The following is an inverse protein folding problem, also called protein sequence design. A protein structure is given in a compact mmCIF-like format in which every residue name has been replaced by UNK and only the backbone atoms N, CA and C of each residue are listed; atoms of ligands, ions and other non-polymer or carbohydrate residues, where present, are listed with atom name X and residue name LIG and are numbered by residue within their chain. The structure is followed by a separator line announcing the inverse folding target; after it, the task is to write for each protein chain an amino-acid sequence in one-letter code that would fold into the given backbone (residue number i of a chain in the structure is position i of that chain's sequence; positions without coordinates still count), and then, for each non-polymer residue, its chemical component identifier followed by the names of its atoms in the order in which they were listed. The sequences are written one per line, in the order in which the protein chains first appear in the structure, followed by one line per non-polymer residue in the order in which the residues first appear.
data_IF_889028312668
#
_entry.id   IF_889028312668
#
_cell.length_a   1.000
_cell.length_b   1.000
_cell.length_c   1.000
_cell.angle_alpha   90.00
_cell.angle_beta   90.00
_cell.angle_gamma   90.00
#
_symmetry.space_group_name_H-M   'P 1'
#
loop_
_entity.id
_entity.type
_entity.pdbx_description
1 polymer ?
#
# COMPACT_ATOMS: atom_id res chain seq x y z
N UNK A 1 42.19 -18.68 1.28
CA UNK A 1 41.02 -19.22 2.01
C UNK A 1 40.64 -17.29 2.90
N UNK A 2 39.97 -16.52 2.53
CA UNK A 2 40.54 -15.16 2.55
C UNK A 2 39.17 -14.54 3.75
N UNK A 3 39.68 -13.42 4.23
CA UNK A 3 39.06 -12.93 5.65
C UNK A 3 37.60 -12.19 4.95
N UNK A 4 37.12 -12.03 3.94
CA UNK A 4 36.10 -11.59 3.27
C UNK A 4 34.85 -12.39 3.88
N UNK A 5 34.61 -13.26 4.50
CA UNK A 5 33.24 -14.53 5.16
C UNK A 5 33.06 -13.93 6.41
N UNK A 6 33.52 -13.02 7.15
CA UNK A 6 33.05 -12.75 8.69
C UNK A 6 32.49 -11.49 9.15
N UNK A 7 32.50 -10.77 7.83
CA UNK A 7 31.48 -9.55 8.41
C UNK A 7 30.33 -9.55 7.52
N UNK A 8 30.03 -10.26 7.37
CA UNK A 8 28.46 -10.21 6.95
C UNK A 8 27.40 -10.69 7.57
N UNK A 9 28.40 -12.03 8.76
CA UNK A 9 27.33 -12.53 9.72
C UNK A 9 27.19 -11.56 11.01
N UNK A 10 27.99 -10.83 11.47
CA UNK A 10 27.59 -9.89 12.38
C UNK A 10 27.32 -8.68 12.27
N UNK A 11 26.85 -8.24 10.94
CA UNK A 11 25.80 -7.01 11.09
C UNK A 11 24.18 -7.64 10.85
N UNK A 12 23.87 -9.04 10.40
CA UNK A 12 22.53 -9.76 10.89
C UNK A 12 22.05 -9.57 12.26
N UNK A 13 22.83 -10.07 12.99
CA UNK A 13 22.90 -10.38 14.32
C UNK A 13 22.40 -9.20 14.93
N UNK A 14 22.84 -7.65 14.55
CA UNK A 14 22.93 -6.35 15.63
C UNK A 14 21.29 -5.95 14.89
N UNK A 15 21.16 -6.38 14.07
CA UNK A 15 19.29 -6.00 13.60
C UNK A 15 18.68 -6.60 15.10
N UNK A 16 18.41 -7.88 15.26
CA UNK A 16 17.80 -8.81 16.11
C UNK A 16 17.43 -8.07 17.72
N UNK A 17 17.97 -6.77 17.93
CA UNK A 17 17.99 -6.28 19.15
C UNK A 17 16.92 -4.84 19.31
N UNK A 18 16.89 -4.33 17.77
CA UNK A 18 16.52 -3.08 17.73
C UNK A 18 14.89 -2.96 17.78
N UNK A 19 14.01 -2.21 18.78
CA UNK A 19 12.29 -2.25 18.48
C UNK A 19 12.05 -2.12 17.06
N UNK A 20 11.32 -2.78 16.63
CA UNK A 20 10.50 -2.64 15.44
C UNK A 20 10.27 -1.47 15.45
N UNK A 21 9.56 -0.68 16.03
CA UNK A 21 9.52 0.95 15.78
C UNK A 21 10.26 1.97 15.53
N UNK A 22 11.61 1.58 15.86
CA UNK A 22 12.80 2.19 15.20
C UNK A 22 13.39 1.58 13.93
N UNK A 23 12.86 0.47 14.00
CA UNK A 23 13.85 -0.05 12.42
C UNK A 23 13.09 0.68 11.08
N UNK A 24 11.94 1.28 11.03
CA UNK A 24 11.36 2.05 10.29
C UNK A 24 11.78 3.16 9.75
N UNK A 25 12.67 3.81 10.71
CA UNK A 25 13.38 5.22 10.73
C UNK A 25 14.49 5.17 9.99
N UNK A 26 15.26 3.78 9.78
CA UNK A 26 16.81 3.39 9.21
C UNK A 26 16.69 3.03 7.93
N UNK A 27 16.22 3.93 7.00
CA UNK A 27 16.41 3.52 5.68
C UNK A 27 17.75 3.76 5.54
N UNK A 28 18.43 3.00 4.03
CA UNK A 28 19.98 3.01 4.24
C UNK A 28 20.22 4.45 3.67
N UNK A 29 20.99 4.97 4.46
CA UNK A 29 21.39 6.87 4.15
C UNK A 29 21.97 6.28 2.21
N UNK A 30 21.70 7.05 2.04
CA UNK A 30 21.95 7.19 0.67
C UNK A 30 21.05 6.97 -0.27
N UNK A 31 19.55 6.21 0.08
CA UNK A 31 19.12 5.77 -1.49
C UNK A 31 18.03 7.33 -1.30
N UNK A 32 17.75 7.79 -0.34
CA UNK A 32 16.56 8.95 -0.37
C UNK A 32 17.71 10.24 -1.22
N UNK A 33 18.67 10.68 -0.59
CA UNK A 33 19.25 11.26 -1.51
C UNK A 33 19.12 11.97 -2.84
N UNK A 34 19.65 10.35 -3.11
CA UNK A 34 19.95 9.67 -4.96
C UNK A 34 18.10 10.14 -5.54
N UNK A 35 16.87 9.47 -4.90
CA UNK A 35 16.22 9.70 -5.54
C UNK A 35 15.89 10.91 -5.40
N UNK A 36 16.08 11.33 -4.45
CA UNK A 36 15.36 13.14 -4.55
C UNK A 36 16.17 13.88 -5.68
N UNK A 37 17.48 13.45 -5.43
CA UNK A 37 18.63 14.13 -6.79
C UNK A 37 17.89 14.12 -8.01
N UNK A 38 17.74 12.53 -8.59
CA UNK A 38 17.39 12.41 -9.62
C UNK A 38 15.63 12.62 -10.36
N UNK A 39 14.95 13.04 -8.81
CA UNK A 39 13.60 13.08 -9.28
C UNK A 39 13.03 14.26 -8.21
N UNK A 40 13.78 15.68 -8.14
CA UNK A 40 13.59 16.60 -7.27
C UNK A 40 12.00 16.46 -7.41
N UNK A 41 11.34 17.00 -5.82
CA UNK A 41 9.96 17.20 -5.61
C UNK A 41 9.15 15.61 -5.65
N UNK A 42 9.80 14.98 -6.14
CA UNK A 42 8.76 13.21 -5.99
C UNK A 42 8.65 12.61 -4.62
N UNK A 43 9.59 13.35 -3.46
CA UNK A 43 8.97 13.07 -2.44
C UNK A 43 8.61 14.15 -1.61
N UNK A 44 7.67 13.98 -0.54
CA UNK A 44 7.20 14.54 0.75
C UNK A 44 7.51 14.06 2.31
N UNK A 45 8.42 14.65 2.35
CA UNK A 45 9.08 14.48 3.81
C UNK A 45 7.91 15.68 4.99
N UNK A 46 7.18 14.85 5.53
CA UNK A 46 6.40 15.55 6.40
C UNK A 46 7.03 15.34 8.15
N UNK A 47 7.61 16.75 8.30
CA UNK A 47 8.24 17.04 9.75
C UNK A 47 7.67 17.18 10.92
N UNK A 48 5.87 16.82 10.68
CA UNK A 48 5.30 16.58 11.57
C UNK A 48 5.08 15.29 12.22
N UNK A 49 5.08 15.47 13.32
CA UNK A 49 4.25 14.15 13.81
C UNK A 49 2.83 13.52 12.98
N UNK A 50 2.91 12.27 12.68
CA UNK A 50 1.73 12.02 12.15
C UNK A 50 0.68 11.79 12.86
N UNK A 51 -0.57 12.43 12.86
CA UNK A 51 -2.33 11.73 13.85
C UNK A 51 -2.33 10.44 13.74
N UNK A 52 -1.92 10.14 14.88
CA UNK A 52 -2.30 8.76 15.20
C UNK A 52 -4.11 8.68 15.50
N UNK A 53 -4.98 8.02 14.60
CA UNK A 53 -6.35 7.78 15.28
C UNK A 53 -6.51 6.58 16.20
N UNK A 54 -6.49 6.48 17.07
CA UNK A 54 -6.68 5.07 17.84
C UNK A 54 -8.15 4.76 17.67
N UNK A 55 -7.94 3.31 17.47
CA UNK A 55 -8.92 2.40 17.22
C UNK A 55 -9.86 2.24 18.37
N UNK A 56 -11.06 2.56 18.53
CA UNK A 56 -12.57 2.94 19.28
C UNK A 56 -13.25 1.47 19.95
N UNK A 57 -13.08 0.80 19.13
CA UNK A 57 -13.58 -0.71 19.43
C UNK A 57 -12.15 -2.17 19.10
N UNK A 58 -12.77 -3.41 19.47
CA UNK A 58 -11.94 -4.48 19.05
C UNK A 58 -12.33 -4.39 17.56
N UNK A 59 -10.94 -5.39 17.01
CA UNK A 59 -10.65 -5.68 15.21
C UNK A 59 -11.86 -6.63 15.41
N UNK A 60 -11.64 -7.17 15.91
CA UNK A 60 -13.43 -8.37 15.84
C UNK A 60 -14.93 -7.83 15.44
N UNK A 61 -14.75 -6.50 15.77
CA UNK A 61 -15.79 -5.77 15.93
C UNK A 61 -15.71 -4.81 14.90
N UNK A 62 -14.57 -4.32 14.25
CA UNK A 62 -13.83 -3.11 13.49
C UNK A 62 -14.15 -3.26 11.73
N UNK A 63 -14.45 -2.55 10.88
CA UNK A 63 -14.45 -2.66 9.84
C UNK A 63 -13.20 -2.25 9.36
N UNK A 64 -12.80 -3.48 8.40
CA UNK A 64 -11.36 -3.26 6.97
C UNK A 64 -11.86 -2.40 6.37
N UNK A 65 -11.14 -1.67 5.62
CA UNK A 65 -10.97 -1.25 4.59
C UNK A 65 -9.48 -1.73 3.74
N UNK A 66 -8.81 -1.95 2.57
CA UNK A 66 -7.79 -1.75 2.19
C UNK A 66 -8.09 -0.92 1.36
N UNK A 67 -6.75 -0.35 1.00
CA UNK A 67 -6.13 0.44 0.21
C UNK A 67 -4.89 0.60 -0.46
N UNK A 68 -4.66 0.28 -1.48
CA UNK A 68 -3.45 -0.60 -2.47
C UNK A 68 -3.10 0.21 -3.68
N UNK A 69 -1.29 0.39 -3.63
CA UNK A 69 -0.96 1.49 -4.91
C UNK A 69 -0.51 0.47 -6.08
N UNK A 70 -1.08 -0.54 -5.98
CA UNK A 70 -0.23 -1.59 -7.06
C UNK A 70 -1.39 -1.82 -8.38
N UNK A 71 -1.99 -0.87 -8.09
CA UNK A 71 -2.85 -0.62 -9.71
C UNK A 71 -3.67 -2.07 -9.96
N UNK A 72 -4.35 -2.49 -8.99
CA UNK A 72 -5.39 -4.02 -8.99
C UNK A 72 -6.91 -2.88 -9.67
N UNK A 73 -7.60 -3.34 -10.61
CA UNK A 73 -8.74 -3.36 -10.81
C UNK A 73 -9.69 -4.53 -11.72
N UNK A 74 -10.81 -4.14 -11.50
CA UNK A 74 -11.68 -5.56 -12.35
C UNK A 74 -11.13 -4.98 -13.88
N UNK A 75 -11.38 -6.51 -14.33
CA UNK A 75 -11.18 -6.84 -15.67
C UNK A 75 -11.98 -6.12 -16.55
N UNK A 76 -13.66 -5.66 -15.74
CA UNK A 76 -14.12 -5.27 -16.76
C UNK A 76 -14.05 -3.49 -16.92
N UNK A 77 -13.17 -2.95 -15.64
CA UNK A 77 -13.09 -1.85 -15.22
C UNK A 77 -12.46 -1.04 -16.80
N UNK A 78 -12.73 0.37 -16.36
CA UNK A 78 -11.25 1.13 -17.39
C UNK A 78 -9.84 1.30 -17.01
N UNK A 79 -9.08 0.45 -17.51
CA UNK A 79 -7.62 0.75 -16.98
C UNK A 79 -7.41 1.87 -16.44
N UNK A 80 -6.27 1.95 -15.56
CA UNK A 80 -5.29 2.74 -15.30
C UNK A 80 -4.67 3.43 -16.37
N UNK A 81 -3.91 4.40 -16.18
CA UNK A 81 -3.87 5.40 -17.29
C UNK A 81 -1.82 5.15 -17.00
N UNK A 82 -1.54 3.84 -17.40
CA UNK A 82 0.36 3.74 -17.18
C UNK A 82 1.16 4.23 -17.77
N UNK A 83 0.62 4.95 -18.62
CA UNK A 83 1.74 5.76 -20.18
C UNK A 83 1.78 7.21 -19.89
N UNK A 84 0.61 7.52 -18.70
CA UNK A 84 0.83 8.93 -18.75
C UNK A 84 2.33 9.36 -17.76
N UNK A 85 2.94 10.43 -18.19
CA UNK A 85 4.20 10.79 -17.62
C UNK A 85 4.29 11.29 -16.29
N UNK A 86 3.09 11.88 -16.17
CA UNK A 86 3.47 11.77 -14.12
C UNK A 86 1.94 11.00 -13.43
N UNK A 87 1.21 10.07 -13.92
CA UNK A 87 1.08 9.06 -12.97
C UNK A 87 -0.60 9.63 -13.39
N UNK A 88 -1.19 7.61 -13.24
CA UNK A 88 -2.87 8.30 -13.36
C UNK A 88 -3.20 8.78 -11.44
N UNK A 89 -3.91 10.17 -12.06
CA UNK A 89 -4.64 10.60 -11.51
C UNK A 89 -6.36 9.45 -11.04
N UNK A 90 -5.98 8.68 -10.93
CA UNK A 90 -7.07 7.83 -10.85
C UNK A 90 -7.48 7.39 -9.25
N UNK A 91 -8.22 6.78 -9.48
CA UNK A 91 -8.70 5.28 -8.44
C UNK A 91 -9.80 4.36 -9.09
N UNK A 92 -9.45 3.31 -8.01
CA UNK A 92 -10.24 1.99 -8.75
C UNK A 92 -11.36 1.56 -7.41
N UNK A 93 -12.49 1.30 -7.31
CA UNK A 93 -12.97 1.00 -6.40
C UNK A 93 -13.60 -0.62 -6.62
N UNK A 94 -12.90 -1.64 -5.85
CA UNK A 94 -13.04 -3.07 -5.94
C UNK A 94 -13.90 -3.24 -4.96
N UNK A 95 -14.83 -4.04 -5.21
CA UNK A 95 -15.77 -5.04 -4.54
C UNK A 95 -15.15 -5.88 -3.47
N UNK A 96 -15.04 -5.69 -2.08
CA UNK A 96 -14.60 -6.64 -0.89
C UNK A 96 -14.23 -7.75 -1.15
N UNK A 97 -15.81 -7.99 -1.96
CA UNK A 97 -16.24 -9.68 -2.34
C UNK A 97 -15.95 -10.28 -3.57
N UNK A 98 -15.19 -9.15 -4.75
CA UNK A 98 -14.85 -9.89 -5.93
C UNK A 98 -13.72 -11.01 -5.99
N UNK A 99 -13.82 -11.95 -6.49
CA UNK A 99 -12.65 -13.42 -6.63
C UNK A 99 -11.56 -12.79 -7.49
N UNK A 100 -10.89 -13.34 -7.38
CA UNK A 100 -9.35 -12.62 -7.87
C UNK A 100 -9.14 -13.01 -9.59
N UNK A 101 -10.46 -14.00 -9.84
CA UNK A 101 -10.15 -14.33 -11.33
C UNK A 101 -11.10 -13.02 -12.31
N UNK A 102 -11.46 -11.98 -11.48
CA UNK A 102 -12.06 -10.91 -12.00
C UNK A 102 -11.42 -9.70 -11.85
N UNK A 103 -9.76 -9.60 -11.00
CA UNK A 103 -9.76 -8.89 -10.81
C UNK A 103 -8.21 -9.07 -12.08
N UNK A 104 -7.33 -7.79 -12.29
CA UNK A 104 -5.78 -7.97 -13.20
C UNK A 104 -5.20 -6.85 -12.47
N UNK A 105 -3.97 -7.15 -12.66
CA UNK A 105 -3.26 -5.55 -12.62
C UNK A 105 -2.75 -4.80 -13.50
N UNK A 106 -2.60 -3.26 -13.12
CA UNK A 106 -2.26 -2.47 -14.69
C UNK A 106 -1.16 -1.69 -13.74
N UNK A 107 -0.27 -1.73 -14.19
CA UNK A 107 1.03 -1.22 -13.28
C UNK A 107 2.04 -1.64 -14.27
N UNK A 108 3.53 -0.57 -14.89
CA UNK A 108 4.45 -0.84 -15.45
C UNK A 108 5.82 -0.66 -14.59
N UNK A 109 5.64 0.06 -13.57
CA UNK A 109 6.76 0.40 -12.89
C UNK A 109 7.08 -0.43 -11.83
N UNK A 110 6.78 -1.62 -11.34
CA UNK A 110 7.51 -3.05 -10.57
C UNK A 110 7.23 -4.18 -11.64
N UNK A 111 7.83 -5.46 -11.20
CA UNK A 111 7.59 -6.98 -11.42
C UNK A 111 6.34 -6.90 -10.67
N UNK A 112 5.66 -7.50 -11.51
CA UNK A 112 4.17 -8.16 -10.73
C UNK A 112 4.04 -9.64 -11.09
N UNK A 113 4.87 -10.28 -12.06
CA UNK A 113 4.67 -11.68 -12.40
C UNK A 113 4.46 -12.43 -11.23
N UNK A 114 4.75 -12.76 -9.55
CA UNK A 114 4.31 -13.33 -8.70
C UNK A 114 2.88 -12.87 -8.53
N UNK A 115 2.48 -11.59 -8.50
CA UNK A 115 0.98 -11.54 -8.53
C UNK A 115 0.08 -11.54 -9.46
N UNK A 116 0.87 -12.36 -10.48
CA UNK A 116 -0.32 -12.02 -11.99
C UNK A 116 -0.68 -13.50 -11.88
N UNK A 117 0.31 -14.60 -10.83
CA UNK A 117 0.24 -16.14 -10.77
C UNK A 117 -1.15 -16.02 -9.44
N UNK A 118 -0.60 -15.31 -8.16
CA UNK A 118 -1.24 -14.96 -7.10
C UNK A 118 -1.43 -13.56 -6.53
N UNK A 119 -2.49 -12.93 -7.36
CA UNK A 119 -2.99 -11.23 -6.50
C UNK A 119 -2.93 -10.66 -5.50
N UNK A 120 -3.32 -11.92 -4.64
CA UNK A 120 -3.25 -11.61 -2.79
C UNK A 120 -1.61 -11.46 -2.64
N UNK A 121 -0.40 -11.28 -3.46
CA UNK A 121 0.80 -11.26 -2.94
C UNK A 121 0.51 -9.25 -3.01
N UNK A 122 0.25 -9.15 -4.34
CA UNK A 122 -0.07 -7.51 -4.12
C UNK A 122 -1.46 -6.57 -3.45
N UNK A 123 -2.70 -7.59 -3.73
CA UNK A 123 -4.14 -6.92 -3.29
C UNK A 123 -4.66 -8.40 -2.50
N UNK A 124 -4.32 -8.50 -0.88
CA UNK A 124 -4.63 -9.51 -0.52
C UNK A 124 -5.83 -9.97 0.07
N UNK A 125 -6.74 -9.80 -0.95
CA UNK A 125 -8.34 -9.78 -1.11
C UNK A 125 -9.10 -11.24 -0.26
N UNK A 126 -8.62 -12.12 -0.68
CA UNK A 126 -8.77 -13.70 -0.27
C UNK A 126 -8.13 -13.92 1.46
N UNK A 127 -7.45 -13.28 1.88
CA UNK A 127 -6.69 -13.14 3.27
C UNK A 127 -7.90 -12.56 3.61
N UNK A 128 -8.39 -11.29 3.10
CA UNK A 128 -8.99 -10.33 4.31
C UNK A 128 -10.63 -11.23 4.53
N UNK A 129 -10.72 -11.63 3.18
CA UNK A 129 -12.28 -12.53 3.27
C UNK A 129 -12.31 -13.56 4.13
N UNK A 130 -11.32 -14.36 4.18
CA UNK A 130 -10.97 -15.21 5.04
C UNK A 130 -10.83 -14.66 6.76
N UNK A 131 -10.27 -13.98 6.87
CA UNK A 131 -10.36 -13.03 8.51
C UNK A 131 -11.19 -12.52 8.95
N UNK A 132 -12.42 -11.84 7.90
CA UNK A 132 -13.45 -11.72 8.44
C UNK A 132 -14.94 -13.12 8.41
N UNK A 133 -14.25 -13.61 7.71
CA UNK A 133 -14.98 -15.07 8.00
C UNK A 133 -14.88 -15.75 9.31
N UNK A 134 -13.57 -15.72 9.49
CA UNK A 134 -13.36 -16.36 10.40
C UNK A 134 -13.57 -15.56 12.21
N UNK A 135 -14.54 -14.52 11.70
CA UNK A 135 -14.22 -13.52 12.97
C UNK A 135 -13.25 -12.47 13.34
N UNK A 136 -11.92 -12.93 12.74
CA UNK A 136 -10.68 -12.08 13.22
C UNK A 136 -11.12 -10.62 13.11
N UNK A 137 -11.88 -10.07 12.15
CA UNK A 137 -12.14 -9.00 11.96
C UNK A 137 -13.94 -8.88 11.76
N UNK A 138 -14.42 -7.73 11.76
CA UNK A 138 -15.49 -7.27 12.66
C UNK A 138 -16.62 -7.10 11.31
N UNK A 139 -15.64 -7.17 9.85
CA UNK A 139 -16.62 -7.06 8.59
C UNK A 139 -15.41 -7.02 8.05
N UNK A 140 -15.85 -6.52 5.84
CA UNK A 140 -15.05 -5.42 5.26
C UNK A 140 -15.85 -4.62 5.03
N UNK A 141 -15.55 -3.38 4.02
CA UNK A 141 -16.03 -2.34 3.73
C UNK A 141 -16.62 -2.80 2.07
N UNK A 142 -17.64 -2.17 2.05
CA UNK A 142 -18.30 -2.55 0.58
C UNK A 142 -17.48 -3.12 -0.67
N UNK A 143 -16.27 -1.84 -0.62
CA UNK A 143 -15.28 -1.74 -1.40
C UNK A 143 -14.00 -1.16 -0.97
N UNK A 144 -12.80 -1.86 -1.43
CA UNK A 144 -11.72 -1.67 -1.60
C UNK A 144 -11.12 -0.49 -2.55
N UNK A 145 -10.12 0.03 -2.62
CA UNK A 145 -9.49 1.05 -2.96
C UNK A 145 -8.34 0.85 -3.85
N UNK A 146 -7.81 1.03 -5.20
CA UNK A 146 -6.83 0.89 -5.84
C UNK A 146 -6.46 1.89 -6.66
N UNK A 147 -5.14 2.35 -6.63
CA UNK A 147 -4.12 3.34 -7.57
C UNK A 147 -2.73 3.39 -8.01
N UNK A 148 -2.23 3.76 -9.05
CA UNK A 148 -1.05 3.54 -9.42
C UNK A 148 0.02 4.27 -8.52
N UNK A 149 0.98 3.59 -7.96
CA UNK A 149 1.64 4.00 -6.60
C UNK A 149 2.73 5.35 -7.60
N UNK A 150 2.94 4.97 -9.08
CA UNK A 150 3.72 5.77 -9.71
C UNK A 150 3.05 7.23 -9.96
N UNK A 151 3.69 8.09 -8.98
CA UNK A 151 3.46 9.38 -8.87
C UNK A 151 4.05 10.41 -9.30
N UNK A 152 4.28 11.70 -10.15
CA UNK A 152 5.30 12.36 -10.24
C UNK A 152 4.92 13.52 -9.83
N UNK A 153 3.57 14.02 -9.42
CA UNK A 153 3.07 15.20 -8.49
C UNK A 153 2.64 14.79 -7.75
N UNK A 154 2.95 14.45 -6.30
CA UNK A 154 2.51 14.07 -5.28
C UNK A 154 1.39 15.53 -4.46
N UNK A 155 1.98 16.62 -4.56
CA UNK A 155 0.70 17.76 -4.20
C UNK A 155 -0.65 17.66 -5.28
N UNK A 156 -0.36 17.31 -6.14
CA UNK A 156 -1.31 16.95 -6.91
C UNK A 156 -2.12 15.93 -6.43
N UNK A 157 -1.64 14.82 -5.92
CA UNK A 157 -2.14 13.58 -6.19
C UNK A 157 -2.41 13.56 -4.10
N UNK A 158 -1.88 14.06 -3.06
CA UNK A 158 -2.99 14.05 -2.33
C UNK A 158 -3.71 15.34 -1.85
N UNK A 159 -3.67 16.22 -2.92
CA UNK A 159 -5.19 17.10 -3.03
C UNK A 159 -6.61 16.59 -3.88
N UNK A 160 -6.27 15.26 -4.79
CA UNK A 160 -7.26 14.55 -5.43
C UNK A 160 -7.62 13.10 -4.72
N UNK A 161 -6.37 12.58 -5.76
CA UNK A 161 -6.82 10.66 -5.26
C UNK A 161 -6.69 10.52 -4.06
N UNK A 162 -5.89 10.68 -3.40
CA UNK A 162 -5.95 10.82 -1.62
C UNK A 162 -6.98 11.50 -0.88
N UNK A 163 -7.63 12.85 -1.12
CA UNK A 163 -7.95 13.37 -0.72
C UNK A 163 -9.99 12.44 -0.92
N UNK A 164 -9.97 11.88 -1.76
CA UNK A 164 -11.22 11.46 -2.54
C UNK A 164 -11.32 10.33 -1.67
N UNK A 165 -10.09 9.38 -1.49
CA UNK A 165 -10.21 8.45 -1.29
C UNK A 165 -10.29 8.36 0.22
N UNK A 166 -10.06 9.13 0.92
CA UNK A 166 -10.04 9.56 2.71
C UNK A 166 -11.49 9.64 2.83
N UNK A 167 -11.71 10.29 1.93
CA UNK A 167 -13.66 10.82 2.09
C UNK A 167 -14.08 9.87 1.76
N UNK A 168 -14.17 8.88 0.49
CA UNK A 168 -14.75 8.02 0.31
C UNK A 168 -14.77 6.63 1.76
N UNK A 169 -13.92 6.76 2.03
CA UNK A 169 -13.01 5.60 3.10
C UNK A 169 -13.82 6.18 4.73
N UNK A 170 -14.50 7.77 5.05
CA UNK A 170 -14.53 7.71 6.09
C UNK A 170 -16.10 8.41 5.92
N UNK A 171 -16.55 8.66 5.00
CA UNK A 171 -18.10 9.26 4.96
C UNK A 171 -19.36 7.92 4.46
N UNK A 172 -18.51 7.30 2.75
CA UNK A 172 -19.57 6.50 2.29
C UNK A 172 -19.10 4.95 3.05
N UNK A 173 -17.64 4.25 3.09
CA UNK A 173 -17.42 3.03 3.40
C UNK A 173 -17.61 3.08 5.24
N UNK A 174 -17.45 3.84 5.99
CA UNK A 174 -17.36 4.19 7.00
C UNK A 174 -16.79 3.00 7.73
N UNK A 175 -15.12 2.89 7.36
CA UNK A 175 -14.60 2.07 7.75
C UNK A 175 -13.69 2.69 9.01
N UNK A 176 -13.33 1.74 10.01
CA UNK A 176 -13.07 2.03 11.73
C UNK A 176 -11.63 1.86 11.10
N UNK A 177 -10.77 0.75 10.31
CA UNK A 177 -9.32 0.77 10.28
C UNK A 177 -9.01 0.82 8.85
N UNK A 178 -7.84 1.17 8.08
CA UNK A 178 -7.21 1.37 6.64
C UNK A 178 -6.11 0.31 6.31
N UNK A 179 -6.16 -0.61 5.89
CA UNK A 179 -4.74 -1.07 5.90
C UNK A 179 -4.78 -0.55 4.69
N UNK A 180 -3.42 -0.36 4.65
CA UNK A 180 -2.34 0.32 3.16
C UNK A 180 -1.57 -1.03 2.57
N UNK A 181 -1.35 -1.01 1.56
CA UNK A 181 -0.48 -2.13 1.15
C UNK A 181 0.40 -1.31 0.16
N UNK A 182 1.32 -1.26 0.02
CA UNK A 182 2.53 -0.57 -1.08
C UNK A 182 2.96 -1.61 -1.66
N UNK A 183 2.94 -1.26 -3.13
CA UNK A 183 3.31 -2.05 -4.14
C UNK A 183 4.38 -1.47 -4.93
#
# INVERSE_FOLDING_TARGET
MTEANKTTINDAQKIAGSDPREAGTQLRPGLWPTINERYPGSMITKETSVPLAPLTKPLNQARLVMISSCGVHRKIDRPLDVCHPFGDFGFRRVPSNAKPAELTIHQLKYPHDDADIDINVAFPIERLQELAAEGTLGGLTPNFFSFIGYNMDPERFERTVAHDIAEAVVVEEKADVALLVPA
#
